data_IF_947489584863
#
_entry.id   IF_947489584863
#
_cell.length_a   1.000
_cell.length_b   1.000
_cell.length_c   1.000
_cell.angle_alpha   90.00
_cell.angle_beta   90.00
_cell.angle_gamma   90.00
#
_symmetry.space_group_name_H-M   'P 1'
#
loop_
_entity.id
_entity.type
_entity.pdbx_description
1 polymer ?
#
# COMPACT_ATOMS: atom_id res chain seq x y z
N UNK A 1 10.31 -17.36 13.32
CA UNK A 1 9.58 -17.48 12.06
C UNK A 1 9.50 -16.19 11.37
N UNK A 2 9.55 -16.33 9.95
CA UNK A 2 9.74 -15.57 8.88
C UNK A 2 8.98 -14.53 8.86
N UNK A 3 9.19 -13.42 8.53
CA UNK A 3 9.13 -11.58 8.60
C UNK A 3 10.13 -10.82 7.36
N UNK A 4 9.27 -10.89 6.26
CA UNK A 4 9.99 -9.94 5.41
C UNK A 4 9.28 -8.56 5.29
N UNK A 5 10.16 -7.24 5.18
CA UNK A 5 9.82 -6.12 5.26
C UNK A 5 10.05 -5.71 3.82
N UNK A 6 9.40 -4.72 4.13
CA UNK A 6 9.34 -3.61 2.43
C UNK A 6 9.31 -2.50 3.16
N UNK A 7 9.26 -1.25 1.75
CA UNK A 7 9.01 0.20 2.36
C UNK A 7 8.18 0.90 0.63
N UNK A 8 7.35 2.41 1.52
CA UNK A 8 6.67 2.87 0.36
C UNK A 8 6.94 3.41 -0.57
N UNK A 9 7.41 3.78 -2.19
CA UNK A 9 7.78 4.55 -3.13
C UNK A 9 9.00 4.66 -3.02
N UNK A 10 9.27 6.04 -2.40
CA UNK A 10 10.57 6.55 -2.39
C UNK A 10 11.98 6.04 -1.88
N UNK A 11 13.23 5.25 -2.33
CA UNK A 11 14.27 4.71 -1.46
C UNK A 11 14.81 6.08 -1.48
N UNK A 12 15.09 6.34 -0.45
CA UNK A 12 15.88 7.99 0.49
C UNK A 12 16.79 7.68 0.06
N UNK A 13 17.88 6.57 0.14
CA UNK A 13 18.72 5.96 -0.23
C UNK A 13 19.85 6.36 -1.40
N UNK A 14 18.53 6.68 -2.35
CA UNK A 14 19.04 7.00 -4.03
C UNK A 14 18.60 8.38 -4.21
N UNK A 15 20.22 8.60 -4.55
CA UNK A 15 19.87 10.57 -4.93
C UNK A 15 19.07 10.68 -6.54
N UNK A 16 18.32 11.89 -5.82
CA UNK A 16 16.97 12.41 -6.61
C UNK A 16 16.40 11.09 -7.51
N UNK A 17 15.92 10.28 -6.79
CA UNK A 17 15.22 8.96 -7.71
C UNK A 17 13.66 9.16 -6.80
N UNK A 18 12.76 10.22 -6.82
CA UNK A 18 11.84 10.08 -6.74
C UNK A 18 10.31 9.25 -7.78
N UNK A 19 9.63 8.13 -7.36
CA UNK A 19 8.95 8.02 -8.32
C UNK A 19 7.69 8.60 -8.86
N UNK A 20 7.38 9.62 -7.87
CA UNK A 20 5.84 10.80 -7.35
C UNK A 20 6.33 11.93 -8.17
N UNK A 21 7.14 12.17 -8.83
CA UNK A 21 6.91 13.57 -9.37
C UNK A 21 5.63 13.94 -10.34
N UNK A 22 4.73 14.90 -10.19
CA UNK A 22 3.73 15.11 -10.42
C UNK A 22 3.73 17.18 -11.28
N UNK A 23 2.44 16.77 -11.82
CA UNK A 23 1.87 18.01 -12.08
C UNK A 23 0.40 18.31 -11.94
N UNK A 24 0.33 19.18 -11.39
CA UNK A 24 -0.86 20.18 -11.19
C UNK A 24 -1.76 20.42 -12.19
N UNK A 25 -2.92 20.36 -12.11
CA UNK A 25 -3.84 20.54 -13.41
C UNK A 25 -3.90 22.15 -13.35
N UNK A 26 -3.59 22.93 -12.91
CA UNK A 26 -3.39 24.66 -13.05
C UNK A 26 -2.08 24.89 -13.55
N UNK A 27 -1.13 24.17 -13.86
CA UNK A 27 -0.02 24.09 -14.11
C UNK A 27 0.02 23.68 -15.37
N UNK A 28 -0.54 22.51 -15.61
CA UNK A 28 -0.94 22.04 -16.83
C UNK A 28 -1.73 22.95 -18.37
N UNK A 29 -2.72 23.83 -17.68
CA UNK A 29 -3.68 24.52 -18.23
C UNK A 29 -2.80 26.26 -18.51
N UNK A 30 -1.92 26.08 -17.81
CA UNK A 30 -0.48 27.33 -18.68
C UNK A 30 -0.06 26.64 -18.85
N UNK A 31 0.58 25.83 -19.80
CA UNK A 31 1.53 25.25 -20.55
C UNK A 31 0.61 25.62 -21.96
N UNK A 32 1.42 25.65 -23.48
CA UNK A 32 0.26 25.47 -24.41
C UNK A 32 -0.07 24.40 -24.91
N UNK A 33 -0.58 24.05 -25.74
CA UNK A 33 -1.58 22.88 -25.93
C UNK A 33 -0.67 21.91 -26.57
N UNK A 34 0.01 21.63 -27.52
CA UNK A 34 1.09 20.94 -27.95
C UNK A 34 2.41 20.42 -26.62
N UNK A 35 2.44 21.48 -25.75
CA UNK A 35 3.95 21.21 -24.75
C UNK A 35 2.78 20.50 -23.68
N UNK A 36 1.41 20.09 -23.83
CA UNK A 36 0.65 19.39 -22.31
C UNK A 36 1.00 18.39 -22.28
N UNK A 37 0.65 16.99 -23.01
CA UNK A 37 1.08 15.61 -23.57
C UNK A 37 2.59 15.51 -23.46
N UNK A 38 3.35 16.10 -24.01
CA UNK A 38 4.68 16.11 -23.92
C UNK A 38 5.70 16.34 -22.65
N UNK A 39 5.26 16.68 -21.71
CA UNK A 39 5.59 17.23 -20.02
C UNK A 39 4.86 15.96 -19.51
N UNK A 40 3.73 15.49 -19.83
CA UNK A 40 3.09 14.54 -18.34
C UNK A 40 3.91 13.28 -19.13
N UNK A 41 4.48 13.01 -20.59
CA UNK A 41 5.16 11.84 -20.79
C UNK A 41 6.33 11.83 -20.41
N UNK A 42 7.28 13.24 -20.15
CA UNK A 42 8.27 13.29 -19.74
C UNK A 42 8.41 13.07 -18.28
N UNK A 43 7.57 13.80 -17.27
CA UNK A 43 7.39 13.35 -16.19
C UNK A 43 6.91 11.75 -15.65
N UNK A 44 6.09 10.53 -16.07
CA UNK A 44 5.89 9.80 -16.17
C UNK A 44 6.81 8.92 -16.43
N UNK A 45 7.90 9.06 -17.65
CA UNK A 45 9.35 8.32 -18.10
C UNK A 45 9.86 8.48 -17.03
N UNK A 46 10.39 9.59 -16.24
CA UNK A 46 11.12 9.94 -15.06
C UNK A 46 10.60 9.65 -13.83
N UNK A 47 9.34 9.48 -13.72
CA UNK A 47 8.55 7.98 -12.51
C UNK A 47 9.17 6.89 -12.74
N UNK A 48 8.77 6.13 -14.16
CA UNK A 48 8.93 4.48 -14.25
C UNK A 48 10.39 4.38 -14.02
N UNK A 49 11.31 5.58 -14.69
CA UNK A 49 12.76 4.99 -14.27
C UNK A 49 13.23 5.10 -13.01
N UNK A 50 12.91 5.75 -12.29
CA UNK A 50 13.05 6.24 -11.19
C UNK A 50 12.17 4.51 -9.90
N UNK A 51 11.27 4.20 -10.74
CA UNK A 51 11.01 2.85 -10.06
C UNK A 51 11.85 1.80 -10.61
N UNK A 52 12.21 1.97 -11.70
CA UNK A 52 13.21 0.83 -12.06
C UNK A 52 14.51 0.93 -11.22
N UNK A 53 15.17 2.45 -10.67
CA UNK A 53 16.69 2.52 -9.97
C UNK A 53 15.70 1.49 -8.78
N UNK A 54 14.64 2.13 -7.98
CA UNK A 54 14.29 0.93 -6.82
C UNK A 54 14.06 -0.06 -6.97
N UNK A 55 13.54 -0.65 -8.04
CA UNK A 55 13.79 -2.12 -8.09
C UNK A 55 14.99 -2.40 -7.73
N UNK A 56 15.84 -2.02 -9.20
CA UNK A 56 17.63 -2.52 -8.67
C UNK A 56 17.70 -2.71 -7.25
N UNK A 57 17.86 -1.30 -6.42
CA UNK A 57 18.09 -1.10 -5.06
C UNK A 57 17.72 -2.08 -3.95
N UNK A 58 16.09 -2.63 -4.51
CA UNK A 58 15.70 -3.80 -3.69
C UNK A 58 16.45 -5.30 -3.97
N UNK A 59 16.68 -5.27 -5.57
CA UNK A 59 17.52 -6.57 -5.48
C UNK A 59 18.32 -6.54 -4.91
N UNK A 60 19.29 -5.60 -4.81
CA UNK A 60 21.02 -5.70 -4.16
C UNK A 60 20.73 -5.40 -2.92
N UNK A 61 19.71 -4.76 -2.35
CA UNK A 61 19.47 -4.65 -0.88
C UNK A 61 18.74 -6.03 -0.32
N UNK A 62 18.25 -7.19 -1.26
CA UNK A 62 17.33 -8.24 -0.78
C UNK A 62 15.87 -8.07 0.13
N UNK A 63 15.56 -6.03 -0.16
CA UNK A 63 14.00 -6.46 0.18
C UNK A 63 13.11 -6.42 -0.58
N UNK A 64 12.27 -7.57 -0.28
CA UNK A 64 11.04 -8.41 -0.87
C UNK A 64 9.60 -7.62 -1.22
N UNK A 65 9.67 -6.48 -0.94
CA UNK A 65 8.13 -5.86 -0.60
C UNK A 65 8.52 -4.70 -1.35
N UNK A 66 7.55 -3.77 -1.90
CA UNK A 66 7.88 -3.05 -2.18
C UNK A 66 6.23 -2.21 -2.67
N UNK A 67 6.09 -1.03 -1.66
CA UNK A 67 4.77 -0.46 -2.74
C UNK A 67 5.18 0.81 -3.87
N UNK A 68 4.67 0.50 -4.49
CA UNK A 68 4.61 1.85 -5.95
C UNK A 68 4.11 3.05 -5.85
N UNK A 69 4.15 4.09 -6.25
CA UNK A 69 3.94 5.31 -5.78
C UNK A 69 2.03 5.31 -6.80
N UNK A 70 1.28 6.27 -6.28
CA UNK A 70 0.14 6.16 -6.65
C UNK A 70 0.29 7.54 -7.63
N UNK A 71 1.34 8.07 -7.27
CA UNK A 71 1.37 9.48 -8.32
C UNK A 71 2.67 8.86 -9.59
N UNK A 72 2.94 8.07 -9.88
CA UNK A 72 3.31 7.46 -11.28
C UNK A 72 2.85 8.14 -12.21
N UNK A 73 2.19 8.48 -12.41
CA UNK A 73 1.06 9.25 -13.83
C UNK A 73 0.80 10.12 -13.64
N UNK A 74 1.10 11.73 -13.35
CA UNK A 74 0.34 12.79 -13.34
C UNK A 74 -1.07 12.89 -13.70
N UNK A 75 -2.12 13.51 -13.14
CA UNK A 75 -3.40 13.82 -13.92
C UNK A 75 -4.00 12.32 -14.95
N UNK A 76 -3.52 11.30 -13.83
CA UNK A 76 -4.00 9.98 -14.95
C UNK A 76 -5.67 9.62 -14.93
N UNK A 77 -6.30 10.17 -13.51
CA UNK A 77 -7.81 9.95 -13.49
C UNK A 77 -8.40 11.59 -13.17
N UNK A 78 -7.40 12.15 -14.00
CA UNK A 78 -8.17 13.88 -13.60
C UNK A 78 -9.34 14.05 -15.31
N UNK A 79 -10.46 14.46 -15.02
CA UNK A 79 -11.77 14.01 -15.66
C UNK A 79 -11.35 15.33 -16.95
N UNK A 80 -10.50 16.40 -17.17
CA UNK A 80 -10.24 17.17 -18.12
C UNK A 80 -8.86 16.66 -18.73
N UNK A 81 -7.82 15.66 -18.38
CA UNK A 81 -7.13 15.29 -19.17
C UNK A 81 -7.38 13.79 -19.56
N UNK A 82 -7.47 13.63 -20.69
CA UNK A 82 -7.28 12.34 -21.70
C UNK A 82 -6.06 12.15 -22.16
N UNK A 83 -5.25 11.22 -21.90
CA UNK A 83 -4.35 11.22 -22.49
C UNK A 83 -3.96 9.62 -22.36
N UNK A 84 -2.80 8.73 -23.27
CA UNK A 84 -2.19 7.49 -23.15
C UNK A 84 -0.96 7.55 -22.63
N UNK A 85 -1.27 7.05 -21.30
CA UNK A 85 -0.20 6.71 -20.41
C UNK A 85 -0.04 5.07 -20.20
N UNK A 86 0.12 4.28 -21.50
CA UNK A 86 0.00 3.07 -21.11
C UNK A 86 0.70 3.35 -22.66
N UNK A 87 0.23 2.73 -23.78
CA UNK A 87 1.63 2.89 -25.05
C UNK A 87 2.93 3.19 -25.10
N UNK A 88 2.98 4.35 -24.68
CA UNK A 88 4.21 5.22 -24.66
C UNK A 88 5.25 4.61 -24.00
N UNK A 89 5.19 3.78 -23.15
CA UNK A 89 5.99 3.26 -21.68
C UNK A 89 6.31 2.01 -21.72
N UNK A 90 5.18 1.01 -22.60
CA UNK A 90 4.98 -0.21 -22.65
C UNK A 90 6.30 -0.93 -21.92
N UNK A 91 7.55 -0.99 -23.01
CA UNK A 91 8.54 -1.16 -22.76
C UNK A 91 9.33 -1.23 -21.30
N UNK A 92 9.06 0.08 -20.85
CA UNK A 92 9.55 0.33 -19.13
C UNK A 92 8.62 -0.42 -18.38
N UNK A 93 7.34 -0.58 -18.75
CA UNK A 93 6.28 -1.57 -17.57
C UNK A 93 6.56 -2.84 -17.89
N UNK A 94 7.24 -3.34 -18.98
CA UNK A 94 7.13 -4.40 -19.41
C UNK A 94 8.58 -5.19 -18.52
N UNK A 95 9.73 -3.94 -18.30
CA UNK A 95 10.70 -4.47 -17.66
C UNK A 95 10.35 -4.39 -16.15
N UNK A 96 9.86 -3.32 -15.69
CA UNK A 96 9.33 -3.49 -14.20
C UNK A 96 9.23 -4.71 -13.96
N UNK A 97 8.01 -5.35 -14.69
CA UNK A 97 7.15 -6.37 -14.27
C UNK A 97 8.14 -7.73 -14.59
N UNK A 98 9.13 -8.04 -15.16
CA UNK A 98 10.21 -8.43 -15.63
C UNK A 98 11.03 -8.99 -14.72
N UNK A 99 11.19 -7.50 -13.55
CA UNK A 99 12.55 -7.56 -12.63
C UNK A 99 11.80 -8.55 -11.74
N UNK A 100 10.79 -7.08 -11.06
CA UNK A 100 9.18 -8.13 -9.83
C UNK A 100 9.03 -9.39 -10.47
N UNK A 101 8.72 -10.25 -11.34
CA UNK A 101 8.63 -11.68 -11.12
C UNK A 101 10.00 -12.14 -11.36
N UNK A 102 11.24 -12.12 -11.70
CA UNK A 102 12.16 -12.79 -11.91
C UNK A 102 12.91 -12.59 -10.33
N UNK A 103 12.92 -11.48 -9.12
CA UNK A 103 13.27 -11.23 -8.11
C UNK A 103 12.33 -11.98 -6.99
N UNK A 104 11.25 -12.25 -7.50
CA UNK A 104 9.88 -12.39 -6.64
C UNK A 104 9.68 -11.61 -5.47
N UNK A 105 9.52 -10.31 -6.08
CA UNK A 105 9.00 -8.80 -5.53
C UNK A 105 7.35 -8.84 -5.23
N UNK A 106 7.51 -8.68 -3.68
CA UNK A 106 5.48 -8.38 -3.50
C UNK A 106 5.31 -6.87 -3.66
N UNK A 107 4.50 -6.83 -4.31
CA UNK A 107 4.46 -5.35 -4.83
C UNK A 107 3.28 -5.16 -5.02
N UNK A 108 2.76 -3.90 -4.14
CA UNK A 108 1.20 -2.83 -4.07
C UNK A 108 0.96 -1.89 -4.59
N UNK A 109 -0.01 -1.67 -4.53
CA UNK A 109 -0.29 0.18 -4.02
C UNK A 109 -1.34 0.25 -3.11
N UNK A 110 -1.35 1.80 -2.64
CA UNK A 110 -2.15 2.68 -1.92
C UNK A 110 -3.07 3.81 -2.57
N UNK A 111 -4.20 3.39 -3.11
CA UNK A 111 -4.72 4.98 -3.40
C UNK A 111 -4.86 5.80 -2.75
N UNK A 112 -4.95 7.44 -2.57
CA UNK A 112 -5.02 8.42 -1.66
C UNK A 112 -6.59 8.04 -0.91
N UNK A 113 -7.08 8.69 -0.11
CA UNK A 113 -7.90 9.00 0.99
C UNK A 113 -9.26 9.75 0.21
N UNK A 114 -9.27 9.60 -1.47
CA UNK A 114 -10.37 10.59 -2.05
C UNK A 114 -10.77 9.18 -2.81
N UNK A 115 -10.33 7.86 -2.37
CA UNK A 115 -10.96 6.51 -3.26
C UNK A 115 -11.84 5.89 -2.06
N UNK A 116 -13.29 6.40 -2.40
CA UNK A 116 -14.05 6.07 -1.32
C UNK A 116 -15.32 5.11 -2.06
N UNK A 117 -15.68 4.33 -1.38
CA UNK A 117 -16.86 3.66 -1.47
C UNK A 117 -18.06 3.70 -0.53
N UNK A 118 -17.83 4.68 0.10
CA UNK A 118 -18.72 4.72 1.43
C UNK A 118 -20.07 6.02 1.42
N UNK A 119 -19.42 7.11 0.14
CA UNK A 119 -19.97 8.29 -0.12
C UNK A 119 -21.33 7.74 -0.91
N UNK A 120 -22.45 8.91 -0.31
CA UNK A 120 -23.49 8.81 -0.69
C UNK A 120 -23.74 9.39 -1.92
N UNK A 121 -22.43 10.30 -2.68
CA UNK A 121 -22.74 10.87 -3.67
C UNK A 121 -22.02 10.03 -4.84
N UNK A 122 -23.15 9.90 -5.76
CA UNK A 122 -22.44 8.80 -7.06
C UNK A 122 -21.02 9.13 -7.74
N UNK A 123 -21.22 10.19 -8.33
CA UNK A 123 -19.83 11.14 -8.57
C UNK A 123 -18.45 10.67 -7.54
N UNK A 124 -18.85 10.52 -6.62
CA UNK A 124 -17.64 9.82 -5.59
C UNK A 124 -16.87 8.38 -5.33
N UNK A 125 -18.14 7.44 -5.94
CA UNK A 125 -18.23 6.38 -6.39
C UNK A 125 -17.66 5.82 -7.44
N UNK A 126 -17.66 6.47 -8.46
CA UNK A 126 -17.59 6.66 -9.77
C UNK A 126 -15.82 7.27 -9.85
N UNK A 127 -15.68 7.85 -9.09
CA UNK A 127 -14.14 8.51 -9.11
C UNK A 127 -13.09 7.33 -7.94
N UNK A 128 -13.63 6.97 -7.39
CA UNK A 128 -12.88 5.87 -7.00
C UNK A 128 -12.91 4.37 -7.80
N UNK A 129 -13.71 4.28 -8.80
CA UNK A 129 -13.52 2.97 -10.05
C UNK A 129 -12.59 3.56 -10.85
N UNK A 130 -13.00 4.95 -11.43
CA UNK A 130 -11.61 4.79 -12.22
C UNK A 130 -10.70 4.77 -11.58
N UNK A 131 -10.38 5.55 -10.04
CA UNK A 131 -8.81 5.52 -9.60
C UNK A 131 -8.15 4.05 -9.32
N UNK A 132 -9.41 2.68 -9.23
CA UNK A 132 -8.76 1.53 -9.19
C UNK A 132 -8.31 1.10 -10.43
N UNK A 133 -9.17 1.15 -11.50
CA UNK A 133 -8.95 1.33 -12.42
C UNK A 133 -7.60 1.65 -13.69
N UNK A 134 -7.24 2.93 -12.77
CA UNK A 134 -6.27 3.22 -13.35
C UNK A 134 -4.86 2.39 -12.50
N UNK A 135 -5.16 2.38 -11.25
CA UNK A 135 -3.79 1.19 -10.62
C UNK A 135 -4.14 -0.10 -11.15
N UNK A 136 -4.86 -0.65 -11.71
CA UNK A 136 -5.07 -2.36 -12.02
C UNK A 136 -4.48 -2.32 -13.95
N UNK A 137 -4.86 -1.09 -14.73
CA UNK A 137 -4.47 -0.57 -15.75
C UNK A 137 -2.79 -0.50 -15.89
N UNK A 138 -2.37 0.21 -15.20
CA UNK A 138 -0.64 0.02 -14.42
C UNK A 138 -0.29 -1.46 -14.42
N UNK A 139 -0.85 -2.45 -13.70
CA UNK A 139 -0.20 -3.37 -12.68
C UNK A 139 -0.46 -4.09 -14.22
N UNK A 140 -1.88 -4.05 -15.25
CA UNK A 140 -1.64 -5.23 -16.05
C UNK A 140 -0.84 -4.76 -17.76
N UNK A 141 -0.17 -3.28 -17.54
CA UNK A 141 0.63 -3.03 -18.55
C UNK A 141 2.21 -3.87 -18.06
N UNK A 142 2.34 -4.41 -16.65
CA UNK A 142 3.29 -4.32 -16.09
C UNK A 142 3.41 -5.90 -15.95
N UNK A 143 2.46 -6.27 -16.27
CA UNK A 143 1.95 -7.87 -16.38
C UNK A 143 1.59 -8.66 -14.68
N UNK A 144 1.62 -7.57 -13.74
CA UNK A 144 1.42 -8.08 -12.77
C UNK A 144 0.14 -7.86 -11.48
N UNK A 145 -0.95 -7.73 -12.46
CA UNK A 145 -2.33 -7.74 -12.36
C UNK A 145 -3.27 -8.81 -11.41
N UNK A 146 -2.32 -9.95 -11.44
CA UNK A 146 -2.23 -11.18 -10.62
C UNK A 146 -1.70 -11.52 -9.49
N UNK A 147 -0.86 -10.51 -8.94
CA UNK A 147 0.16 -10.22 -8.12
C UNK A 147 -0.12 -9.67 -7.23
N UNK A 148 -0.35 -8.50 -7.57
CA UNK A 148 -0.05 -7.37 -6.67
C UNK A 148 -1.52 -6.98 -6.25
N UNK A 149 -1.74 -6.40 -4.73
CA UNK A 149 -2.95 -5.81 -4.30
C UNK A 149 -2.84 -4.29 -4.78
N UNK A 150 -4.06 -3.86 -4.18
CA UNK A 150 -4.55 -2.58 -4.25
C UNK A 150 -5.02 -2.05 -3.04
N UNK A 151 -4.32 -1.29 -1.66
CA UNK A 151 -5.25 -1.32 -0.49
C UNK A 151 -5.56 -0.10 -0.50
N UNK A 152 -7.26 0.00 0.11
CA UNK A 152 -7.36 1.19 0.49
C UNK A 152 -7.95 1.14 1.99
N UNK A 153 -8.48 1.73 2.69
CA UNK A 153 -9.33 1.94 3.74
C UNK A 153 -10.75 1.72 3.40
N UNK A 154 -11.70 1.77 4.36
CA UNK A 154 -13.39 1.84 4.11
C UNK A 154 -13.60 3.08 3.52
N UNK A 155 -13.01 4.47 4.55
CA UNK A 155 -13.55 5.55 4.20
C UNK A 155 -14.47 6.26 5.08
N UNK A 156 -15.02 6.92 4.89
CA UNK A 156 -15.68 8.05 5.98
C UNK A 156 -16.79 7.27 6.54
N UNK A 157 -17.45 7.66 7.66
CA UNK A 157 -18.42 6.98 8.63
C UNK A 157 -20.01 8.18 8.41
N UNK A 158 -19.53 9.49 7.42
CA UNK A 158 -20.69 10.11 7.50
C UNK A 158 -21.86 10.66 8.63
N UNK A 159 -21.35 10.54 9.80
CA UNK A 159 -21.72 10.44 11.14
C UNK A 159 -23.04 9.56 11.16
N UNK A 160 -22.71 8.16 10.51
CA UNK A 160 -23.52 6.79 10.84
C UNK A 160 -22.69 5.76 9.91
N UNK A 161 -21.92 5.14 10.69
CA UNK A 161 -21.01 3.75 10.35
C UNK A 161 -22.00 2.73 9.68
N UNK A 162 -23.55 2.58 10.19
CA UNK A 162 -23.87 1.35 9.94
C UNK A 162 -24.47 1.65 8.57
N UNK A 163 -25.29 3.17 8.25
CA UNK A 163 -25.73 3.26 7.13
C UNK A 163 -24.16 3.65 5.62
N UNK A 164 -22.84 4.00 6.51
CA UNK A 164 -22.04 3.81 5.62
C UNK A 164 -21.84 2.87 5.16
N UNK A 165 -21.36 1.93 5.73
CA UNK A 165 -21.32 0.48 5.71
C UNK A 165 -22.08 -0.64 4.63
N UNK A 166 -23.36 -0.29 4.50
CA UNK A 166 -23.98 -0.69 3.77
C UNK A 166 -23.78 0.09 2.60
N UNK A 167 -23.92 1.51 1.92
CA UNK A 167 -23.65 2.02 0.89
C UNK A 167 -21.76 1.56 0.06
N UNK A 168 -20.80 1.39 1.39
CA UNK A 168 -20.05 0.11 1.08
C UNK A 168 -20.28 -0.86 0.26
N UNK A 169 -21.07 -1.73 0.76
CA UNK A 169 -21.50 -2.85 0.09
C UNK A 169 -22.53 -2.77 -1.29
N UNK A 170 -22.58 -1.60 -1.17
CA UNK A 170 -23.73 -1.06 -2.30
C UNK A 170 -22.67 -0.93 -3.89
N UNK A 171 -22.30 0.23 -3.58
CA UNK A 171 -21.29 0.87 -4.24
C UNK A 171 -20.16 -0.18 -4.67
N UNK A 172 -19.37 -0.90 -4.03
CA UNK A 172 -18.54 -2.25 -4.20
C UNK A 172 -18.67 -2.60 -5.66
N UNK A 173 -20.26 -3.03 -5.60
CA UNK A 173 -20.56 -3.84 -6.76
C UNK A 173 -20.40 -3.37 -8.37
N UNK A 174 -20.47 -1.77 -8.02
CA UNK A 174 -19.63 -0.98 -9.41
C UNK A 174 -18.01 -1.47 -9.54
N UNK A 175 -17.62 -1.91 -9.12
CA UNK A 175 -15.97 -2.40 -9.37
C UNK A 175 -16.21 -3.59 -10.22
N UNK A 176 -15.22 -3.60 -11.35
CA UNK A 176 -15.05 -4.88 -11.92
C UNK A 176 -15.18 -5.59 -11.67
N UNK A 177 -14.71 -6.88 -11.33
CA UNK A 177 -14.43 -8.03 -10.42
C UNK A 177 -12.99 -8.42 -10.76
N UNK A 178 -12.29 -8.52 -12.09
CA UNK A 178 -10.98 -8.68 -12.36
C UNK A 178 -10.03 -7.64 -10.78
N UNK A 179 -10.56 -6.58 -11.00
CA UNK A 179 -10.22 -5.24 -10.09
C UNK A 179 -10.29 -5.52 -8.82
N UNK A 180 -11.38 -6.04 -8.42
CA UNK A 180 -11.83 -6.24 -6.60
C UNK A 180 -11.48 -7.30 -6.32
N UNK A 181 -11.06 -8.42 -7.59
CA UNK A 181 -9.89 -9.10 -6.89
C UNK A 181 -8.53 -9.19 -6.64
N UNK A 182 -7.87 -7.77 -6.44
CA UNK A 182 -7.05 -7.21 -6.11
C UNK A 182 -7.01 -6.07 -5.47
N UNK A 183 -8.27 -5.72 -4.77
CA UNK A 183 -8.57 -5.12 -3.67
C UNK A 183 -8.12 -5.85 -1.87
N UNK A 184 -7.64 -4.75 -1.49
CA UNK A 184 -7.63 -5.05 0.02
C UNK A 184 -7.63 -4.05 0.70
N UNK A 185 -8.05 -4.30 2.02
CA UNK A 185 -9.20 -3.39 3.07
C UNK A 185 -8.29 -3.11 4.17
N UNK A 186 -7.74 -2.43 4.75
CA UNK A 186 -7.26 -1.61 5.81
C UNK A 186 -7.73 -1.20 7.08
N UNK A 187 -7.26 -1.46 8.28
CA UNK A 187 -8.26 -0.30 9.36
C UNK A 187 -7.45 0.41 9.42
N UNK A 188 -8.07 1.64 9.86
CA UNK A 188 -7.74 3.23 10.02
C UNK A 188 -7.87 3.70 11.77
N UNK A 189 -7.30 4.90 11.62
CA UNK A 189 -6.78 5.36 13.10
C UNK A 189 -7.82 6.20 13.45
N UNK A 190 -8.91 6.54 13.23
CA UNK A 190 -10.18 7.17 13.23
C UNK A 190 -11.58 6.86 13.43
N UNK A 191 -11.50 5.90 12.48
CA UNK A 191 -13.23 5.90 11.83
C UNK A 191 -13.68 4.09 11.66
N UNK A 192 -12.72 3.36 11.33
CA UNK A 192 -13.32 2.00 11.10
C UNK A 192 -12.33 1.13 12.13
N UNK A 193 -12.66 0.42 13.35
CA UNK A 193 -11.62 -0.55 14.20
C UNK A 193 -11.58 -1.86 13.39
N UNK A 194 -10.30 -2.39 13.71
CA UNK A 194 -9.84 -3.90 13.12
C UNK A 194 -11.01 -4.45 12.89
N UNK A 195 -11.83 -4.52 13.96
CA UNK A 195 -13.19 -5.79 14.06
C UNK A 195 -13.97 -5.21 12.91
N UNK A 196 -14.68 -4.16 13.16
CA UNK A 196 -15.26 -3.49 11.79
C UNK A 196 -15.12 -3.76 10.57
N UNK A 197 -13.58 -3.54 10.25
CA UNK A 197 -12.73 -3.88 9.19
C UNK A 197 -12.34 -5.36 8.66
N UNK A 198 -12.45 -6.09 9.65
CA UNK A 198 -12.45 -7.55 9.31
C UNK A 198 -13.76 -8.00 9.06
N UNK A 199 -15.20 -7.66 9.88
CA UNK A 199 -16.31 -7.80 9.35
C UNK A 199 -16.87 -8.00 8.03
N UNK A 200 -16.17 -6.34 7.40
CA UNK A 200 -16.51 -6.04 6.14
C UNK A 200 -15.33 -7.56 5.08
N UNK A 201 -14.21 -7.61 5.21
CA UNK A 201 -13.22 -8.20 4.59
C UNK A 201 -13.85 -9.61 4.15
N UNK A 202 -14.76 -10.57 5.48
CA UNK A 202 -15.07 -11.69 5.79
C UNK A 202 -16.50 -11.54 4.87
N UNK A 203 -16.75 -10.64 5.13
CA UNK A 203 -18.41 -10.48 4.41
C UNK A 203 -18.41 -10.36 2.49
N UNK A 204 -17.36 -9.89 2.60
CA UNK A 204 -17.17 -9.36 0.85
C UNK A 204 -15.91 -10.21 0.10
N UNK A 205 -15.11 -11.00 0.66
CA UNK A 205 -14.08 -12.22 0.57
C UNK A 205 -13.27 -11.13 0.03
N UNK A 206 -12.84 -10.46 0.82
CA UNK A 206 -11.55 -9.03 0.93
C UNK A 206 -10.51 -9.69 1.54
N UNK A 207 -8.86 -9.94 1.16
CA UNK A 207 -7.96 -9.96 2.14
C UNK A 207 -7.90 -8.25 3.15
N UNK A 208 -7.61 -8.44 4.88
CA UNK A 208 -7.27 -7.65 5.38
C UNK A 208 -5.61 -7.31 5.18
N UNK A 209 -5.64 -5.71 4.85
CA UNK A 209 -3.92 -5.53 5.53
C UNK A 209 -4.26 -5.11 7.18
N UNK A 210 -3.68 -5.47 8.20
CA UNK A 210 -3.62 -5.34 9.14
C UNK A 210 -2.30 -3.93 9.80
N UNK A 211 -3.17 -2.92 9.79
CA UNK A 211 -2.23 -1.81 10.33
C UNK A 211 -1.97 -1.63 12.16
N UNK A 212 -0.83 -2.00 12.37
CA UNK A 212 -0.59 -2.09 13.90
C UNK A 212 -0.75 -0.89 14.34
N UNK A 213 -0.29 0.59 13.92
CA UNK A 213 -0.23 2.04 14.40
C UNK A 213 -1.62 2.21 14.20
N UNK A 214 -2.82 2.27 13.71
CA UNK A 214 -4.16 2.36 13.27
C UNK A 214 -4.93 1.60 14.59
N UNK A 215 -4.25 0.36 14.55
CA UNK A 215 -5.13 -0.72 15.61
C UNK A 215 -4.54 -0.05 17.03
N UNK A 216 -3.29 0.48 17.76
CA UNK A 216 -2.90 1.08 18.75
C UNK A 216 -3.72 2.43 18.86
N UNK A 217 -4.05 3.40 17.73
CA UNK A 217 -4.87 4.41 17.64
C UNK A 217 -6.13 4.61 17.89
N UNK A 218 -6.89 3.22 17.48
CA UNK A 218 -8.64 3.31 16.81
C UNK A 218 -8.97 1.84 17.69
N UNK A 219 -8.48 1.09 18.78
CA UNK A 219 -8.99 -0.35 18.94
C UNK A 219 -10.09 0.20 20.12
N UNK A 220 -10.56 -0.64 20.34
CA UNK A 220 -11.70 -0.67 21.55
C UNK A 220 -10.94 -1.86 22.87
N UNK A 221 -11.57 -2.14 23.67
CA UNK A 221 -11.16 -2.38 25.02
C UNK A 221 -11.93 -3.89 24.88
N UNK A 222 -12.58 -4.36 23.88
CA UNK A 222 -12.98 -5.23 23.78
C UNK A 222 -12.18 -6.04 22.65
N UNK A 223 -10.96 -5.77 21.78
CA UNK A 223 -10.10 -5.88 20.75
C UNK A 223 -8.97 -6.73 20.95
N UNK A 224 -9.07 -8.26 21.11
CA UNK A 224 -7.91 -9.17 21.81
C UNK A 224 -7.02 -9.25 20.37
N UNK A 225 -5.87 -9.03 20.21
CA UNK A 225 -4.93 -9.31 19.07
C UNK A 225 -4.89 -10.69 19.04
N UNK A 226 -5.06 -11.87 20.08
CA UNK A 226 -5.00 -13.11 20.01
C UNK A 226 -6.13 -14.06 19.55
N UNK A 227 -7.60 -13.13 19.30
CA UNK A 227 -8.42 -13.25 18.83
C UNK A 227 -8.40 -12.83 17.13
N UNK A 228 -8.15 -11.45 17.18
CA UNK A 228 -8.14 -10.78 15.68
C UNK A 228 -7.23 -11.61 14.51
N UNK A 229 -5.93 -12.04 15.08
CA UNK A 229 -4.89 -12.79 14.41
C UNK A 229 -5.68 -13.64 13.51
N UNK A 230 -5.73 -14.85 14.17
CA UNK A 230 -6.50 -15.76 13.51
C UNK A 230 -7.55 -15.42 12.43
N UNK A 231 -8.33 -14.54 13.09
CA UNK A 231 -9.84 -14.03 11.60
C UNK A 231 -9.11 -13.45 10.47
N UNK A 232 -7.61 -12.67 10.91
CA UNK A 232 -6.87 -11.76 10.07
C UNK A 232 -6.49 -12.89 8.95
N UNK A 233 -5.49 -13.68 9.36
CA UNK A 233 -4.73 -14.78 8.63
C UNK A 233 -5.94 -15.64 7.93
N UNK A 234 -6.83 -15.99 8.33
CA UNK A 234 -8.00 -16.71 7.39
C UNK A 234 -8.73 -15.67 6.50
N UNK A 235 -8.38 -14.56 6.86
CA UNK A 235 -8.74 -13.54 5.15
C UNK A 235 -7.37 -13.38 4.12
N UNK A 236 -6.27 -14.17 4.36
CA UNK A 236 -5.35 -14.40 3.23
C UNK A 236 -5.43 -15.61 2.87
N UNK A 237 -6.52 -16.85 3.56
CA UNK A 237 -6.35 -18.81 2.96
C UNK A 237 -6.55 -18.65 1.48
N UNK A 238 -6.33 -19.56 0.65
CA UNK A 238 -5.66 -19.20 -0.63
C UNK A 238 -4.72 -18.30 -0.97
N UNK A 239 -4.37 -17.16 -0.85
CA UNK A 239 -3.44 -16.12 -1.49
C UNK A 239 -2.27 -17.11 -1.49
N UNK A 240 -1.53 -16.34 -2.66
CA UNK A 240 0.02 -17.27 -2.67
C UNK A 240 0.79 -16.50 -1.68
N UNK A 241 0.68 -15.24 -1.33
CA UNK A 241 1.13 -14.19 -0.54
C UNK A 241 1.26 -14.34 0.98
N UNK A 242 1.91 -14.30 1.84
CA UNK A 242 1.47 -14.25 3.04
C UNK A 242 0.53 -13.01 3.74
N UNK A 243 -0.13 -13.26 4.91
CA UNK A 243 -0.83 -11.92 5.07
C UNK A 243 0.43 -10.82 5.47
N UNK A 244 -0.56 -9.71 5.21
CA UNK A 244 0.09 -8.43 5.02
C UNK A 244 -0.29 -7.31 6.13
N UNK A 245 0.84 -6.73 6.82
CA UNK A 245 0.51 -6.42 7.22
C UNK A 245 1.24 -4.38 7.51
N UNK A 246 0.97 -3.45 7.21
CA UNK A 246 1.06 -2.16 7.53
C UNK A 246 2.00 -1.79 9.22
N UNK A 247 3.10 -1.08 9.48
CA UNK A 247 3.93 -1.43 10.28
C UNK A 247 4.33 0.31 10.73
N UNK A 248 4.12 1.46 11.48
CA UNK A 248 4.92 2.49 11.49
C UNK A 248 4.79 2.86 13.12
N UNK A 249 5.24 3.84 13.98
CA UNK A 249 5.40 4.30 15.22
C UNK A 249 4.66 5.38 15.00
N UNK A 250 4.46 5.88 16.41
CA UNK A 250 4.21 7.55 16.93
C UNK A 250 5.15 8.22 16.49
N UNK A 251 4.91 9.52 16.03
CA UNK A 251 6.25 10.60 16.01
C UNK A 251 5.99 11.24 17.53
N UNK A 252 5.01 11.53 18.50
CA UNK A 252 5.06 11.82 19.62
C UNK A 252 3.64 10.98 20.45
N UNK A 253 3.51 11.37 21.58
CA UNK A 253 2.06 10.91 22.00
C UNK A 253 1.43 12.32 21.74
N UNK A 254 1.61 13.37 21.64
CA UNK A 254 0.90 14.70 21.06
C UNK A 254 0.73 14.30 19.81
N UNK A 255 1.35 13.97 18.94
CA UNK A 255 1.18 13.88 17.49
C UNK A 255 0.91 12.26 17.29
N UNK A 256 -0.22 11.19 18.39
CA UNK A 256 0.15 10.02 17.76
C UNK A 256 -0.15 9.29 16.54
N UNK A 257 -1.02 9.82 15.89
CA UNK A 257 -1.49 9.51 14.65
C UNK A 257 -0.48 9.64 13.31
N UNK A 258 0.54 10.80 13.73
CA UNK A 258 1.56 11.08 13.02
C UNK A 258 2.64 9.86 12.52
N UNK A 259 3.17 9.31 12.00
CA UNK A 259 3.96 8.44 11.78
C UNK A 259 4.94 9.29 11.87
N UNK A 260 6.47 8.48 12.68
CA UNK A 260 7.72 8.79 13.01
C UNK A 260 8.49 8.41 11.90
N UNK A 261 10.17 9.84 12.19
CA UNK A 261 10.90 9.24 11.38
C UNK A 261 11.30 7.62 10.88
N UNK A 262 11.53 7.12 11.71
CA UNK A 262 12.15 5.92 11.89
C UNK A 262 11.11 4.83 12.85
N UNK A 263 10.56 3.72 12.71
CA UNK A 263 10.00 2.95 13.50
C UNK A 263 10.59 2.68 14.88
N UNK A 264 10.03 2.75 15.53
CA UNK A 264 10.42 2.52 17.27
C UNK A 264 10.20 0.99 17.26
N UNK A 265 11.59 0.43 17.97
CA UNK A 265 11.32 -1.07 17.64
C UNK A 265 10.50 -1.76 19.12
N UNK A 266 10.45 -0.41 20.60
CA UNK A 266 9.86 -0.73 21.52
C UNK A 266 8.37 -0.61 21.55
N UNK A 267 7.83 0.25 20.61
CA UNK A 267 6.17 0.05 20.12
C UNK A 267 6.14 -1.20 19.37
N UNK A 268 7.14 -1.67 18.43
CA UNK A 268 6.30 -2.63 17.58
C UNK A 268 6.61 -3.69 18.22
N UNK A 269 7.58 -4.29 18.75
CA UNK A 269 7.82 -5.38 19.56
C UNK A 269 6.84 -6.41 20.29
N UNK A 270 5.36 -5.89 21.23
CA UNK A 270 4.61 -6.57 21.62
C UNK A 270 3.87 -7.23 20.52
N UNK A 271 3.68 -6.46 19.42
CA UNK A 271 2.99 -6.90 18.11
C UNK A 271 4.04 -8.71 17.66
N UNK A 272 4.75 -8.10 17.08
CA UNK A 272 5.70 -9.34 16.36
C UNK A 272 5.77 -10.12 17.34
N UNK A 273 5.95 -10.16 18.95
CA UNK A 273 5.80 -11.76 19.75
C UNK A 273 4.44 -11.79 20.01
N UNK A 274 3.27 -11.41 20.03
CA UNK A 274 2.17 -11.99 19.41
C UNK A 274 2.06 -13.00 18.03
N UNK A 275 2.24 -12.19 17.26
CA UNK A 275 2.22 -12.69 15.92
C UNK A 275 3.30 -13.91 15.79
N UNK A 276 4.37 -13.85 16.40
CA UNK A 276 5.36 -15.40 16.90
C UNK A 276 4.68 -15.94 17.17
N UNK A 277 3.81 -16.24 18.25
CA UNK A 277 2.82 -17.31 18.31
C UNK A 277 1.74 -17.73 17.32
N UNK A 278 1.92 -17.25 16.14
CA UNK A 278 0.64 -17.80 15.24
C UNK A 278 1.63 -19.02 14.73
N UNK A 279 3.31 -18.74 14.36
CA UNK A 279 4.20 -19.92 13.80
C UNK A 279 4.16 -19.52 12.43
N UNK A 280 3.48 -18.32 11.86
CA UNK A 280 3.44 -17.91 10.41
C UNK A 280 3.78 -17.35 9.99
N UNK A 281 4.39 -16.64 8.69
CA UNK A 281 4.92 -15.77 8.20
C UNK A 281 4.17 -14.63 7.73
N UNK A 282 4.73 -13.30 8.00
CA UNK A 282 4.43 -12.35 7.31
C UNK A 282 5.01 -11.03 6.68
N UNK A 283 4.31 -10.34 5.98
CA UNK A 283 4.52 -9.42 5.07
C UNK A 283 5.04 -8.11 5.52
N UNK A 284 5.49 -7.49 5.61
CA UNK A 284 5.19 -5.98 6.60
C UNK A 284 6.20 -4.90 5.65
N UNK A 285 4.73 -4.02 5.89
CA UNK A 285 4.88 -2.52 4.72
C UNK A 285 5.31 -1.38 5.67
N UNK A 286 6.60 -1.28 5.51
CA UNK A 286 7.27 -0.05 6.36
C UNK A 286 6.57 1.01 6.49
N UNK A 287 5.75 1.87 7.14
CA UNK A 287 5.21 3.00 6.93
C UNK A 287 5.75 4.21 7.51
N UNK A 288 7.13 4.74 7.54
CA UNK A 288 7.86 5.41 8.06
C UNK A 288 8.03 7.08 7.47
N UNK A 289 8.74 7.85 7.86
CA UNK A 289 8.81 9.39 6.47
C UNK A 289 10.38 8.35 5.80
N UNK A 290 11.34 8.12 6.67
CA UNK A 290 13.12 7.70 6.35
C UNK A 290 12.52 6.64 5.28
N UNK A 291 11.34 5.64 5.43
CA UNK A 291 11.44 4.89 4.14
C UNK A 291 12.01 3.77 3.91
N UNK A 292 13.43 3.28 3.22
CA UNK A 292 13.47 2.00 2.90
C UNK A 292 15.29 2.34 4.14
N UNK A 293 15.32 3.67 4.63
CA UNK A 293 16.05 3.57 5.71
C UNK A 293 15.59 3.40 7.55
N UNK A 294 14.16 3.53 7.48
CA UNK A 294 13.69 3.21 8.17
C UNK A 294 13.54 1.64 8.53
N UNK A 295 13.04 1.00 7.15
CA UNK A 295 13.27 -0.12 7.38
C UNK A 295 14.53 -1.15 7.37
N UNK A 296 15.61 -0.58 6.82
CA UNK A 296 16.83 -1.24 7.41
C UNK A 296 17.59 -1.03 8.61
N UNK A 297 17.10 0.20 8.78
CA UNK A 297 17.19 0.27 10.47
C UNK A 297 16.26 -0.80 11.87
N UNK A 298 15.30 -0.45 11.33
CA UNK A 298 14.36 -1.59 11.98
C UNK A 298 14.43 -3.03 12.17
N UNK A 299 14.88 -3.40 10.48
CA UNK A 299 15.87 -4.93 10.95
C UNK A 299 17.14 -4.93 11.62
N UNK A 300 17.79 -3.76 11.73
CA UNK A 300 19.27 -4.20 12.32
C UNK A 300 19.29 -4.20 13.77
N UNK A 301 18.19 -3.20 14.16
CA UNK A 301 17.72 -3.20 15.57
C UNK A 301 17.21 -4.81 16.18
N UNK A 302 15.96 -4.86 15.34
CA UNK A 302 15.47 -6.57 15.42
C UNK A 302 16.54 -7.70 15.63
N UNK A 303 17.46 -7.60 14.74
CA UNK A 303 18.52 -8.77 14.43
C UNK A 303 19.50 -8.52 15.52
N UNK A 304 19.60 -7.92 16.27
CA UNK A 304 20.55 -7.32 17.58
C UNK A 304 19.97 -7.65 18.26
N UNK A 305 18.59 -8.35 18.51
CA UNK A 305 18.19 -9.33 19.39
C UNK A 305 18.46 -10.60 19.68
N UNK A 306 18.44 -11.27 20.88
CA UNK A 306 19.04 -12.75 21.12
C UNK A 306 17.87 -13.41 20.27
N UNK A 307 18.30 -14.22 19.54
CA UNK A 307 17.62 -15.43 19.23
C UNK A 307 16.63 -14.94 17.88
N UNK A 308 16.75 -13.68 17.11
CA UNK A 308 16.33 -13.32 15.76
C UNK A 308 17.49 -13.64 15.31
N UNK A 309 17.15 -13.82 13.86
CA UNK A 309 18.51 -13.82 12.63
C UNK A 309 18.14 -13.24 11.73
N UNK A 310 19.08 -12.28 11.01
CA UNK A 310 19.07 -12.09 9.71
C UNK A 310 18.96 -12.90 8.48
N UNK A 311 18.38 -13.08 8.08
CA UNK A 311 18.29 -13.96 6.29
C UNK A 311 19.06 -13.31 5.18
N UNK A 312 17.94 -12.40 5.44
CA UNK A 312 18.51 -11.30 3.97
C UNK A 312 18.29 -9.91 4.50
N UNK A 313 18.61 -9.01 3.54
CA UNK A 313 18.71 -7.24 3.93
C UNK A 313 16.98 -6.93 4.31
N UNK A 314 16.59 -7.19 3.89
CA UNK A 314 14.81 -7.13 4.46
C UNK A 314 14.05 -8.46 4.76
N UNK A 315 14.84 -9.15 5.72
CA UNK A 315 14.15 -10.50 5.73
C UNK A 315 14.56 -11.14 7.14
N UNK A 316 14.06 -11.75 8.10
CA UNK A 316 14.22 -11.61 9.23
C UNK A 316 13.88 -13.57 9.82
N UNK A 317 14.34 -14.01 10.47
CA UNK A 317 13.67 -15.49 11.12
C UNK A 317 13.89 -15.16 12.59
N UNK A 318 12.36 -14.21 12.80
CA UNK A 318 11.94 -13.66 14.28
C UNK A 318 11.73 -15.09 15.27
#
# INVERSE_FOLDING_TARGET
MIIRFGYVAHALSLWEATPAKTMTFSRYKKLKEEERIPELQRITRLNLQHTLRAIHYNIAHEIPLYRFSSALVPLATHKEVEWDYITPFKELYAEIGKLVKKHQLRTSFHPNQFTLFTSDKTHVTENAVKDMEYHYALLKAMGLHHESHINLHIGGAYGDKEAALERFHENLKQLPNPIKKQMTLENDDKTYTTTETLEVCEKEGIPMVFDYHHYMANHTAEEDLAELLPRFYETWAGYRFPPKVHLSSPKSEEAYRSHADHVDETFVTPFLKVVKQTEQPIDVMIEAKEKDRALLKLVEDLAAQRGVKRLKGGELDF
#
